data_IF_143297245869
#
_entry.id   IF_143297245869
#
_cell.length_a   1.000
_cell.length_b   1.000
_cell.length_c   1.000
_cell.angle_alpha   90.00
_cell.angle_beta   90.00
_cell.angle_gamma   90.00
#
_symmetry.space_group_name_H-M   'P 1'
#
loop_
_entity.id
_entity.type
_entity.pdbx_description
1 polymer ?
#
# COMPACT_ATOMS: atom_id res chain seq x y z
N UNK A 1 -9.57 -13.10 13.30
CA UNK A 1 -7.42 -13.40 12.80
C UNK A 1 -7.64 -12.69 11.53
N UNK A 2 -6.04 -12.25 12.01
CA UNK A 2 -5.49 -11.20 11.29
C UNK A 2 -4.18 -11.60 10.04
N UNK A 3 -4.15 -11.51 9.17
CA UNK A 3 -2.94 -11.46 8.20
C UNK A 3 -1.95 -10.55 8.18
N UNK A 4 -0.58 -10.69 8.67
CA UNK A 4 0.22 -9.64 8.76
C UNK A 4 1.67 -9.97 7.42
N UNK A 5 1.49 -8.97 6.79
CA UNK A 5 2.99 -9.28 5.87
C UNK A 5 3.61 -8.20 5.84
N UNK A 6 4.49 -8.34 6.17
CA UNK A 6 6.22 -7.91 6.55
C UNK A 6 7.22 -8.04 5.76
N UNK A 7 7.60 -7.20 4.87
CA UNK A 7 8.75 -7.46 4.16
C UNK A 7 10.47 -7.88 4.91
N UNK A 8 11.06 -8.47 4.66
CA UNK A 8 12.35 -9.03 5.49
C UNK A 8 13.11 -7.64 5.55
N UNK A 9 13.26 -6.69 4.85
CA UNK A 9 13.87 -5.21 4.92
C UNK A 9 13.41 -4.29 5.80
N UNK A 10 11.77 -4.54 6.52
CA UNK A 10 11.24 -3.12 7.72
C UNK A 10 11.86 -4.00 8.93
N UNK A 11 12.58 -2.37 9.60
CA UNK A 11 13.10 -2.34 10.57
C UNK A 11 11.18 -2.05 11.58
N UNK A 12 10.80 -2.51 12.85
CA UNK A 12 9.64 -2.50 13.22
C UNK A 12 10.23 -1.84 15.20
N UNK A 13 9.76 -0.94 15.28
CA UNK A 13 9.89 -0.09 16.42
C UNK A 13 8.75 -1.31 17.59
N UNK A 14 9.18 -0.84 19.17
CA UNK A 14 8.12 -1.47 19.74
C UNK A 14 6.96 -1.12 19.79
N UNK A 15 5.99 -1.90 19.87
CA UNK A 15 4.13 -1.71 19.90
C UNK A 15 4.36 -1.13 18.68
N UNK A 16 4.15 -1.33 17.79
CA UNK A 16 3.92 -0.78 16.22
C UNK A 16 2.45 -1.18 15.79
N UNK A 17 2.44 -2.09 16.72
CA UNK A 17 1.36 -3.26 15.53
C UNK A 17 0.51 -2.43 16.39
N UNK A 18 0.24 -2.43 17.61
CA UNK A 18 -0.72 -2.45 18.52
C UNK A 18 -1.98 -1.51 17.77
N UNK A 19 -1.54 0.06 17.50
CA UNK A 19 -2.73 0.75 16.90
C UNK A 19 -2.95 0.35 15.57
N UNK A 20 -2.66 -0.66 14.51
CA UNK A 20 -3.06 -1.13 13.78
C UNK A 20 -4.17 -2.53 13.78
N UNK A 21 -4.22 -3.18 15.07
CA UNK A 21 -5.00 -4.17 15.61
C UNK A 21 -6.30 -3.30 16.01
N UNK A 22 -5.84 -2.57 16.77
CA UNK A 22 -6.93 -1.24 17.33
C UNK A 22 -7.93 -0.89 16.35
N UNK A 23 -7.11 -0.56 15.21
CA UNK A 23 -7.98 -0.03 14.45
C UNK A 23 -8.90 -0.88 13.45
N UNK A 24 -8.53 -2.30 13.40
CA UNK A 24 -9.24 -3.37 12.63
C UNK A 24 -10.24 -3.70 13.61
N UNK A 25 -10.19 -3.93 14.64
CA UNK A 25 -10.78 -4.60 16.15
C UNK A 25 -12.07 -3.24 16.07
N UNK A 26 -12.05 -2.28 16.35
CA UNK A 26 -13.14 -1.23 16.02
C UNK A 26 -14.28 -0.82 14.83
N UNK A 27 -13.60 -1.14 13.67
CA UNK A 27 -13.65 -0.90 12.51
C UNK A 27 -13.91 -2.27 11.52
N UNK A 28 -15.02 -3.10 11.95
CA UNK A 28 -15.03 -4.21 10.78
C UNK A 28 -15.15 -3.83 9.60
N UNK A 29 -15.67 -2.93 8.37
CA UNK A 29 -15.98 -2.69 7.53
C UNK A 29 -14.55 -1.97 6.65
N UNK A 30 -13.00 -2.18 8.12
CA UNK A 30 -12.34 -1.71 7.18
C UNK A 30 -10.92 -3.22 7.35
N UNK A 31 -11.07 -3.50 5.44
CA UNK A 31 -10.67 -4.70 5.33
C UNK A 31 -8.84 -4.80 5.72
N UNK A 32 -8.28 -3.77 5.48
CA UNK A 32 -6.54 -3.53 5.77
C UNK A 32 -5.96 -2.39 6.24
N UNK A 33 -5.25 -2.28 7.20
CA UNK A 33 -4.94 -0.88 8.25
C UNK A 33 -3.05 -1.41 7.96
N UNK A 34 -2.17 -0.30 7.64
CA UNK A 34 -1.03 -0.29 7.65
C UNK A 34 -0.23 0.94 8.28
N UNK A 35 0.35 0.96 8.54
CA UNK A 35 1.53 1.80 9.50
C UNK A 35 1.97 2.90 8.37
N UNK A 36 2.27 4.71 9.21
CA UNK A 36 2.96 5.06 8.15
C UNK A 36 4.37 4.61 7.68
N UNK A 37 5.34 4.50 6.56
CA UNK A 37 6.63 4.31 6.12
C UNK A 37 7.32 5.41 5.95
N UNK A 38 8.49 5.10 7.20
CA UNK A 38 9.93 6.22 7.14
C UNK A 38 11.01 5.07 6.15
N UNK A 39 12.19 6.33 5.46
CA UNK A 39 13.07 5.59 5.31
C UNK A 39 14.19 4.99 6.28
N UNK A 40 14.43 4.10 6.23
CA UNK A 40 16.01 3.62 7.07
C UNK A 40 17.32 4.31 6.50
N UNK A 41 17.01 5.46 5.34
CA UNK A 41 17.99 5.87 5.12
C UNK A 41 18.26 7.20 5.86
N UNK A 42 16.66 8.16 6.20
CA UNK A 42 16.78 9.59 6.65
C UNK A 42 15.72 9.02 7.50
N UNK A 43 15.34 8.98 8.78
CA UNK A 43 14.66 8.67 9.39
C UNK A 43 13.49 10.06 9.75
N UNK A 44 14.00 11.18 8.73
CA UNK A 44 13.35 12.45 8.88
C UNK A 44 12.31 12.45 7.44
N UNK A 45 12.44 11.52 6.45
CA UNK A 45 11.44 11.44 5.23
C UNK A 45 10.81 10.06 5.33
N UNK A 46 9.81 10.55 4.08
CA UNK A 46 8.85 9.22 4.27
C UNK A 46 9.50 8.24 3.38
N UNK A 47 8.95 7.09 3.25
CA UNK A 47 9.88 5.82 2.09
C UNK A 47 9.29 6.09 0.87
N UNK A 48 9.73 6.01 -0.42
CA UNK A 48 9.07 5.79 -1.05
C UNK A 48 8.09 5.44 -1.80
N UNK A 49 7.98 4.24 -1.47
CA UNK A 49 6.86 3.08 -2.04
C UNK A 49 5.57 2.83 -0.80
N UNK A 50 4.91 4.27 -0.37
CA UNK A 50 3.50 3.59 0.27
C UNK A 50 3.22 5.01 1.00
N UNK A 51 4.85 5.70 1.58
CA UNK A 51 4.65 6.74 2.63
C UNK A 51 3.50 6.91 3.80
N UNK A 52 2.52 7.62 3.30
CA UNK A 52 1.14 7.83 4.05
C UNK A 52 -0.21 7.50 3.68
N UNK A 53 0.12 5.99 2.88
CA UNK A 53 -0.78 5.78 2.28
C UNK A 53 -1.05 6.27 0.56
N UNK A 54 -2.04 5.35 -0.53
CA UNK A 54 -1.76 6.01 -1.59
C UNK A 54 -3.17 6.26 -2.07
N UNK A 55 -3.57 6.53 -3.69
CA UNK A 55 -4.19 6.87 -4.19
C UNK A 55 -4.04 6.65 -5.60
N UNK A 56 -5.03 6.20 -6.40
CA UNK A 56 -4.84 6.43 -7.71
C UNK A 56 -5.41 7.72 -8.50
N UNK A 57 -4.67 8.20 -9.73
CA UNK A 57 -5.66 9.15 -10.20
C UNK A 57 -6.67 9.02 -11.21
N UNK A 58 -7.05 9.98 -12.18
CA UNK A 58 -8.40 9.34 -13.06
C UNK A 58 -8.04 8.36 -14.44
N UNK A 59 -6.59 8.71 -14.34
CA UNK A 59 -5.75 7.51 -15.48
C UNK A 59 -5.38 6.15 -14.84
N UNK A 60 -5.47 5.96 -13.25
CA UNK A 60 -5.63 4.66 -12.92
C UNK A 60 -3.93 4.48 -12.11
N UNK A 61 -2.83 5.33 -12.39
CA UNK A 61 -1.65 5.82 -11.91
C UNK A 61 -1.38 5.94 -10.38
N UNK A 62 -0.65 5.03 -9.85
CA UNK A 62 -0.91 5.20 -8.48
C UNK A 62 -0.08 6.27 -7.65
N UNK A 63 -0.33 7.36 -6.93
CA UNK A 63 0.59 8.38 -6.36
C UNK A 63 0.02 8.17 -4.63
N UNK A 64 1.25 8.45 -3.39
CA UNK A 64 0.66 8.48 -2.69
C UNK A 64 1.31 9.79 -1.56
N UNK A 65 0.57 10.29 -0.67
CA UNK A 65 0.82 11.19 0.33
C UNK A 65 2.27 10.77 0.75
N UNK A 66 3.09 12.20 0.86
CA UNK A 66 4.46 12.20 1.26
C UNK A 66 5.65 12.36 0.04
N UNK A 67 4.75 11.86 -1.11
CA UNK A 67 5.69 11.44 -2.62
C UNK A 67 5.35 11.88 -3.77
N UNK A 68 6.06 12.28 -4.29
CA UNK A 68 5.38 13.32 -5.74
C UNK A 68 6.47 12.83 -6.55
N UNK A 69 5.83 11.92 -7.79
CA UNK A 69 6.87 11.60 -8.65
C UNK A 69 8.51 11.33 -8.11
N UNK A 70 9.41 11.71 -8.06
CA UNK A 70 10.66 11.44 -6.97
C UNK A 70 11.07 12.31 -6.03
N UNK A 71 10.26 13.06 -5.98
CA UNK A 71 10.25 14.02 -4.86
C UNK A 71 9.50 13.93 -3.28
N UNK A 72 10.51 12.92 -2.36
CA UNK A 72 9.87 12.89 -1.21
C UNK A 72 9.92 13.68 -0.10
N UNK A 73 8.86 13.86 0.42
CA UNK A 73 8.61 15.08 1.70
C UNK A 73 9.23 14.38 3.26
N UNK A 74 9.74 15.42 3.40
CA UNK A 74 10.26 15.17 5.16
C UNK A 74 9.06 15.04 6.19
N UNK A 75 8.84 14.28 6.96
CA UNK A 75 7.34 13.89 7.61
C UNK A 75 7.85 14.73 8.91
N UNK A 76 6.85 15.85 8.82
CA UNK A 76 6.58 16.92 10.15
C UNK A 76 5.32 16.59 10.31
N UNK A 77 5.18 15.39 10.73
CA UNK A 77 3.34 15.42 10.86
C UNK A 77 2.59 15.78 9.97
N UNK A 78 2.69 16.99 8.93
CA UNK A 78 1.54 16.72 7.97
C UNK A 78 0.34 16.05 7.87
N UNK A 79 0.92 14.22 8.16
CA UNK A 79 -0.29 13.05 7.58
C UNK A 79 -0.30 12.24 9.05
N UNK A 80 -0.40 12.87 10.13
CA UNK A 80 -0.75 11.98 10.71
C UNK A 80 -2.08 11.48 11.69
N UNK A 81 -3.39 12.30 10.73
CA UNK A 81 -4.48 11.54 10.26
C UNK A 81 -4.47 10.56 9.90
N UNK A 82 -5.48 9.43 10.87
CA UNK A 82 -5.69 8.18 10.43
C UNK A 82 -6.94 8.51 9.30
N UNK A 83 -6.93 7.76 8.21
CA UNK A 83 -8.02 8.32 7.39
C UNK A 83 -7.86 6.77 6.26
N UNK A 84 -8.92 6.89 5.63
CA UNK A 84 -9.06 5.99 4.47
C UNK A 84 -8.52 6.79 3.29
N UNK A 85 -7.70 5.61 2.96
CA UNK A 85 -6.65 5.89 1.62
C UNK A 85 -7.28 4.74 0.18
N UNK A 86 -6.65 4.65 -0.84
CA UNK A 86 -6.90 4.08 -1.79
C UNK A 86 -6.49 2.88 -1.73
N UNK A 87 -5.12 2.59 -1.73
CA UNK A 87 -3.91 1.61 -1.34
C UNK A 87 -3.26 1.76 -0.39
N UNK A 88 -2.35 0.46 0.27
CA UNK A 88 -1.16 0.32 1.45
C UNK A 88 -0.07 -0.06 0.72
N UNK A 89 0.92 0.05 1.48
CA UNK A 89 2.17 -0.69 0.79
C UNK A 89 2.41 -2.26 1.40
N UNK A 90 2.68 -2.87 0.35
CA UNK A 90 3.11 -4.43 1.11
C UNK A 90 3.92 -4.62 1.98
N UNK A 91 4.90 -3.73 2.25
CA UNK A 91 6.28 -3.60 3.11
C UNK A 91 5.33 -3.91 4.29
N UNK A 92 4.31 -3.47 4.76
CA UNK A 92 3.74 -3.66 6.02
C UNK A 92 2.39 -3.59 6.30
N UNK A 93 1.83 -4.63 5.78
CA UNK A 93 0.38 -5.27 5.36
C UNK A 93 -0.64 -5.96 6.39
N UNK A 94 -1.39 -5.16 7.07
CA UNK A 94 -2.18 -6.18 7.98
C UNK A 94 -3.58 -5.98 7.79
N UNK A 95 -4.50 -7.32 7.67
CA UNK A 95 -4.97 -7.34 6.87
C UNK A 95 -6.32 -8.47 7.30
N UNK A 96 -7.48 -8.28 7.45
CA UNK A 96 -8.55 -9.42 7.61
C UNK A 96 -8.34 -10.93 7.13
N UNK A 97 -7.79 -12.35 7.84
CA UNK A 97 -7.73 -12.87 6.74
C UNK A 97 -8.57 -13.75 6.13
N UNK A 98 -9.90 -13.90 6.75
CA UNK A 98 -11.20 -13.81 6.00
C UNK A 98 -11.47 -13.34 4.51
N UNK A 99 -11.23 -11.89 4.88
CA UNK A 99 -11.32 -11.24 3.64
C UNK A 99 -10.10 -11.34 2.42
N UNK A 100 -9.12 -11.47 3.04
CA UNK A 100 -7.67 -12.53 2.30
C UNK A 100 -8.10 -13.32 1.33
N UNK A 101 -8.28 -14.23 2.15
CA UNK A 101 -8.91 -15.50 1.50
C UNK A 101 -10.32 -15.59 0.85
N UNK A 102 -11.01 -14.92 1.23
CA UNK A 102 -12.17 -15.09 0.19
C UNK A 102 -11.71 -14.12 -1.51
N UNK A 103 -11.04 -13.02 -1.56
CA UNK A 103 -10.43 -12.39 -2.69
C UNK A 103 -9.53 -12.90 -3.11
N UNK A 104 -8.93 -13.86 -2.99
CA UNK A 104 -7.56 -14.68 -3.54
C UNK A 104 -6.59 -14.09 -3.34
N UNK A 105 -6.54 -13.63 -2.51
CA UNK A 105 -5.06 -13.14 -1.97
C UNK A 105 -4.22 -11.90 -2.66
N UNK A 106 -2.98 -11.98 -2.90
CA UNK A 106 -2.63 -11.58 -3.95
C UNK A 106 -2.64 -12.60 -5.34
N UNK A 107 -2.85 -11.78 -6.55
CA UNK A 107 -2.54 -12.52 -7.69
C UNK A 107 -1.17 -12.74 -8.34
N UNK A 108 -0.69 -14.04 -8.34
CA UNK A 108 0.57 -14.39 -8.38
C UNK A 108 1.14 -13.84 -9.68
N UNK A 109 -0.25 -13.60 -10.98
CA UNK A 109 0.37 -13.32 -12.38
C UNK A 109 1.47 -11.84 -11.82
N UNK A 110 0.99 -11.00 -11.24
CA UNK A 110 1.87 -9.48 -10.98
C UNK A 110 3.22 -9.75 -10.68
N UNK A 111 3.51 -10.81 -10.16
CA UNK A 111 5.30 -11.21 -9.92
C UNK A 111 5.73 -10.34 -8.79
N UNK A 112 5.77 -9.10 -8.88
CA UNK A 112 5.86 -8.13 -8.28
C UNK A 112 5.59 -6.30 -8.44
N UNK A 113 5.16 -6.00 -7.58
CA UNK A 113 4.82 -4.41 -7.99
C UNK A 113 3.26 -4.29 -8.50
N UNK A 114 2.43 -3.67 -7.72
CA UNK A 114 0.89 -3.31 -7.84
C UNK A 114 -0.06 -4.47 -7.27
N UNK A 115 0.33 -5.58 -6.85
CA UNK A 115 -0.16 -6.47 -6.42
C UNK A 115 -0.76 -6.45 -4.99
N UNK A 116 -0.16 -5.36 -4.27
CA UNK A 116 -0.66 -4.94 -2.69
C UNK A 116 -1.82 -3.36 -3.22
N UNK A 117 -1.90 -3.15 -4.46
CA UNK A 117 -2.94 -1.83 -4.64
C UNK A 117 -4.35 -2.68 -5.25
N UNK A 118 -3.48 -3.92 -6.72
CA UNK A 118 -4.92 -4.20 -7.03
C UNK A 118 -5.62 -4.68 -6.13
N UNK A 119 -5.16 -5.83 -4.82
CA UNK A 119 -5.87 -6.61 -3.58
C UNK A 119 -6.80 -5.50 -3.52
N UNK A 120 -5.90 -4.34 -2.67
CA UNK A 120 -6.58 -2.93 -2.30
C UNK A 120 -7.85 -2.38 -3.14
N UNK A 121 -7.86 -2.49 -4.43
CA UNK A 121 -8.59 -2.25 -5.27
C UNK A 121 -9.94 -2.96 -5.29
N UNK A 122 -9.71 -4.72 -5.42
CA UNK A 122 -10.71 -5.57 -4.79
C UNK A 122 -11.10 -5.60 -3.81
N UNK A 123 -10.09 -5.21 -2.42
CA UNK A 123 -11.24 -4.96 -1.33
C UNK A 123 -12.41 -3.79 -0.99
N UNK A 124 -11.79 -3.15 -2.10
CA UNK A 124 -12.95 -1.53 -2.16
C UNK A 124 -14.19 -1.88 -2.82
N UNK A 125 -14.21 -2.50 -3.84
CA UNK A 125 -14.87 -3.49 -4.71
C UNK A 125 -15.88 -4.01 -4.53
N UNK A 126 -15.67 -5.02 -3.36
CA UNK A 126 -16.15 -5.87 -2.26
C UNK A 126 -16.68 -5.12 -1.32
N UNK A 127 -16.92 -3.88 -0.93
CA UNK A 127 -17.17 -2.95 -0.08
C UNK A 127 -16.74 -2.53 1.31
N UNK A 128 -15.02 -2.96 1.35
CA UNK A 128 -14.58 -2.87 2.28
C UNK A 128 -13.50 -1.34 2.02
N UNK A 129 -12.98 -0.86 3.13
CA UNK A 129 -12.03 0.53 3.37
C UNK A 129 -10.70 -0.10 3.78
N UNK A 130 -9.72 0.71 3.06
CA UNK A 130 -8.45 0.60 3.15
C UNK A 130 -7.93 2.00 4.20
N UNK A 131 -7.18 1.43 5.10
CA UNK A 131 -6.55 2.31 6.26
C UNK A 131 -5.48 2.73 6.52
N UNK A 132 -5.05 3.96 6.31
CA UNK A 132 -3.54 4.34 7.12
C UNK A 132 -3.52 4.92 8.64
N UNK A 133 -2.86 4.29 9.14
CA UNK A 133 -2.80 4.19 11.07
C UNK A 133 -1.23 5.02 11.10
N UNK A 134 -0.97 6.61 11.04
CA UNK A 134 0.01 7.31 11.39
C UNK A 134 0.63 7.05 12.72
N UNK A 135 -0.05 6.82 13.48
CA UNK A 135 0.31 6.50 14.98
C UNK A 135 1.21 4.72 14.68
N UNK A 136 1.31 4.24 14.52
CA UNK A 136 2.28 3.02 13.75
C UNK A 136 3.15 3.44 13.00
N UNK A 137 4.34 3.34 13.07
CA UNK A 137 5.47 3.91 11.47
C UNK A 137 6.43 2.55 11.68
N UNK A 138 7.00 2.29 10.90
CA UNK A 138 7.79 1.29 10.83
C UNK A 138 8.90 2.22 10.01
N UNK A 139 10.00 1.53 9.65
CA UNK A 139 11.30 1.67 8.98
C UNK A 139 11.58 0.77 7.56
N UNK A 140 11.61 1.03 6.58
CA UNK A 140 11.74 0.71 5.31
C UNK A 140 13.50 0.87 4.61
N UNK A 141 13.79 -0.27 4.20
CA UNK A 141 14.91 -0.24 3.46
C UNK A 141 14.99 0.66 2.49
N UNK A 142 13.88 0.09 1.33
CA UNK A 142 12.93 -0.48 -0.26
C UNK A 142 14.36 -0.63 -0.71
N UNK A 143 13.99 -1.17 -1.87
CA UNK A 143 14.96 -1.34 -3.52
C UNK A 143 15.77 -2.79 -3.18
N UNK A 144 14.92 -3.81 -1.96
CA UNK A 144 15.80 -4.68 -2.02
C UNK A 144 15.29 -5.63 -3.21
N UNK A 145 13.78 -6.03 -3.76
CA UNK A 145 13.93 -7.07 -4.62
C UNK A 145 14.53 -6.38 -6.02
N UNK A 146 14.07 -5.29 -6.34
CA UNK A 146 14.54 -5.10 -7.81
C UNK A 146 15.29 -3.42 -7.57
N UNK A 147 15.98 -3.30 -8.86
CA UNK A 147 16.83 -1.39 -8.42
C UNK A 147 16.31 -0.99 -8.88
N UNK A 148 15.83 0.58 -8.56
CA UNK A 148 14.92 1.52 -8.67
C UNK A 148 15.13 2.18 -10.04
N UNK A 149 15.68 1.91 -11.36
CA UNK A 149 15.29 2.51 -12.39
C UNK A 149 15.97 1.07 -13.13
N UNK A 150 16.28 -0.10 -13.11
CA UNK A 150 15.53 -1.39 -13.54
C UNK A 150 15.00 -1.56 -14.57
N UNK A 151 15.25 -2.09 -15.74
CA UNK A 151 14.36 -1.94 -17.14
C UNK A 151 12.99 -3.08 -16.52
N UNK A 152 13.44 -3.92 -15.95
CA UNK A 152 12.47 -5.17 -15.32
C UNK A 152 11.62 -4.30 -14.12
N UNK A 153 11.65 -3.55 -13.48
CA UNK A 153 10.97 -2.52 -12.48
C UNK A 153 10.12 -1.86 -13.58
N UNK A 154 10.22 -1.24 -14.57
CA UNK A 154 10.02 -0.37 -15.07
C UNK A 154 8.50 -1.08 -15.85
N UNK A 155 9.38 -2.35 -16.65
CA UNK A 155 8.26 -3.01 -17.12
C UNK A 155 7.27 -4.21 -16.18
N UNK A 156 7.47 -4.06 -15.35
CA UNK A 156 6.66 -4.68 -14.23
C UNK A 156 5.51 -3.62 -13.89
N UNK A 157 5.89 -2.61 -13.60
CA UNK A 157 4.96 -1.07 -13.49
C UNK A 157 4.65 -1.18 -14.04
N UNK A 158 4.53 -1.37 -15.69
CA UNK A 158 3.58 -0.94 -16.52
C UNK A 158 2.54 -2.14 -17.20
N UNK A 159 2.79 -3.07 -17.13
CA UNK A 159 2.24 -4.72 -17.15
C UNK A 159 1.15 -5.14 -16.45
N UNK A 160 1.51 -4.53 -14.70
CA UNK A 160 0.73 -5.01 -13.78
C UNK A 160 -0.68 -3.65 -13.69
N UNK A 161 0.42 -2.09 -13.60
CA UNK A 161 -0.81 -1.09 -13.68
C UNK A 161 -2.07 -2.00 -15.05
N UNK A 162 -1.38 -1.96 -16.55
CA UNK A 162 -2.64 -2.17 -17.10
C UNK A 162 -3.58 -3.48 -16.92
N UNK A 163 -3.17 -4.87 -16.83
CA UNK A 163 -3.74 -5.84 -15.79
C UNK A 163 -4.60 -5.60 -14.58
N UNK A 164 -4.33 -4.76 -13.46
CA UNK A 164 -5.05 -4.07 -12.60
C UNK A 164 -5.68 -3.32 -13.00
N UNK A 165 -5.99 -2.55 -14.32
CA UNK A 165 -7.02 -1.51 -15.12
C UNK A 165 -8.13 -2.59 -15.16
N UNK A 166 -7.63 -3.27 -15.95
CA UNK A 166 -8.31 -4.28 -16.73
C UNK A 166 -9.25 -5.15 -16.15
N UNK A 167 -8.53 -5.70 -14.91
CA UNK A 167 -9.45 -6.21 -14.04
C UNK A 167 -10.23 -5.40 -12.81
N UNK A 168 -10.07 -4.12 -12.76
CA UNK A 168 -10.64 -3.90 -11.28
C UNK A 168 -11.58 -2.69 -12.07
N UNK A 169 -10.93 -1.50 -13.44
CA UNK A 169 -11.52 -0.86 -13.53
C UNK A 169 -12.96 -0.87 -14.20
N UNK A 170 -14.08 -0.17 -14.04
CA UNK A 170 -15.59 0.02 -14.67
C UNK A 170 -15.23 0.27 -16.12
N UNK A 171 -15.89 -0.29 -17.15
CA UNK A 171 -16.06 -0.29 -18.34
C UNK A 171 -15.51 1.32 -18.84
N UNK A 172 -16.37 2.26 -18.65
CA UNK A 172 -16.11 3.86 -18.39
C UNK A 172 -14.69 4.03 -18.35
N UNK A 173 -14.18 3.45 -17.28
CA UNK A 173 -12.95 4.01 -17.00
C UNK A 173 -11.87 3.15 -18.31
N UNK A 174 -12.04 2.12 -18.17
CA UNK A 174 -11.60 1.54 -19.48
C UNK A 174 -11.51 1.74 -20.80
N UNK A 175 -12.17 3.27 -20.91
CA UNK A 175 -12.35 3.27 -22.34
C UNK A 175 -11.79 4.84 -22.40
N UNK A 176 -11.02 5.05 -21.28
CA UNK A 176 -10.32 6.35 -20.94
C UNK A 176 -9.06 6.26 -20.67
N UNK A 177 -8.26 4.69 -20.90
CA UNK A 177 -6.90 4.39 -20.88
C UNK A 177 -6.87 3.30 -21.39
#
# INVERSE_FOLDING_TARGET
DYYLLLNSDVETPEGWLAPILDCLDRNPDVAVAAPKLISCADRTEFEYAGAAGGFIDYLGYPFCRGRILRCVEKDRGQYDDERDVFWVSGAAFCCRADVFRALGGFDGDFFAHMEEIDLCWRMQLAGYRVRIVPRSRVYHLGGGTLQTDSPAKVFYNHRNNLAMLYKCASPAQRLCV
#
